data_IF_131361593318
#
_entry.id   IF_131361593318
#
_cell.length_a   1.000
_cell.length_b   1.000
_cell.length_c   1.000
_cell.angle_alpha   90.00
_cell.angle_beta   90.00
_cell.angle_gamma   90.00
#
_symmetry.space_group_name_H-M   'P 1'
#
loop_
_entity.id
_entity.type
_entity.pdbx_description
1 polymer ?
#
# COMPACT_ATOMS: atom_id res chain seq x y z
N UNK A 1 -27.29 10.79 -10.73
CA UNK A 1 -26.08 9.88 -10.19
C UNK A 1 -25.71 11.08 -8.80
N UNK A 2 -25.42 10.85 -7.83
CA UNK A 2 -24.80 11.84 -6.13
C UNK A 2 -23.66 11.69 -6.71
N UNK A 3 -22.87 13.35 -6.17
CA UNK A 3 -21.61 13.08 -6.12
C UNK A 3 -20.76 12.14 -4.84
N UNK A 4 -21.39 11.69 -4.04
CA UNK A 4 -21.02 10.59 -3.37
C UNK A 4 -20.96 9.40 -4.19
N UNK A 5 -21.74 8.83 -4.88
CA UNK A 5 -21.79 7.84 -6.03
C UNK A 5 -20.92 7.86 -7.05
N UNK A 6 -20.54 9.11 -7.37
CA UNK A 6 -19.60 9.31 -8.54
C UNK A 6 -18.04 9.40 -7.90
N UNK A 7 -18.08 9.85 -7.25
CA UNK A 7 -16.58 9.23 -6.14
C UNK A 7 -16.28 8.30 -5.97
N UNK A 8 -17.37 6.88 -5.42
CA UNK A 8 -17.38 6.11 -5.15
C UNK A 8 -16.89 5.15 -6.42
N UNK A 9 -17.33 5.23 -7.52
CA UNK A 9 -17.03 4.49 -8.84
C UNK A 9 -15.81 5.20 -9.46
N UNK A 10 -15.62 5.85 -9.22
CA UNK A 10 -14.26 6.59 -9.74
C UNK A 10 -12.92 5.75 -8.30
N UNK A 11 -13.21 6.11 -7.33
CA UNK A 11 -12.28 4.93 -6.13
C UNK A 11 -12.19 3.82 -6.82
N UNK A 12 -13.27 2.89 -6.99
CA UNK A 12 -13.84 1.81 -6.97
C UNK A 12 -12.79 1.20 -8.77
N UNK A 13 -13.04 2.32 -9.52
CA UNK A 13 -12.38 1.40 -10.80
C UNK A 13 -10.76 1.97 -11.05
N UNK A 14 -10.29 3.44 -10.30
CA UNK A 14 -8.84 3.58 -10.27
C UNK A 14 -8.20 2.20 -9.25
N UNK A 15 -8.75 2.28 -7.97
CA UNK A 15 -8.21 0.66 -7.39
C UNK A 15 -7.83 -0.76 -8.21
N UNK A 16 -9.23 -0.88 -9.14
CA UNK A 16 -9.41 -1.94 -10.31
C UNK A 16 -8.15 -1.71 -10.90
N UNK A 17 -7.95 -1.12 -11.54
CA UNK A 17 -6.62 -0.63 -12.19
C UNK A 17 -4.95 -0.62 -11.71
N UNK A 18 -5.16 -0.15 -10.39
CA UNK A 18 -3.78 -0.45 -9.62
C UNK A 18 -3.46 -2.07 -9.23
N UNK A 19 -5.08 -2.64 -9.10
CA UNK A 19 -4.74 -3.92 -8.61
C UNK A 19 -4.24 -4.73 -9.88
N UNK A 20 -4.51 -4.13 -11.05
CA UNK A 20 -4.68 -4.82 -12.16
C UNK A 20 -2.72 -4.35 -12.97
N UNK A 21 -2.71 -3.39 -12.67
CA UNK A 21 -1.06 -2.96 -12.62
C UNK A 21 -0.22 -3.94 -11.65
N UNK A 22 -0.22 -4.33 -10.64
CA UNK A 22 -0.05 -5.11 -9.15
C UNK A 22 0.73 -6.62 -10.15
N UNK A 23 -0.56 -6.49 -10.40
CA UNK A 23 -0.86 -7.91 -11.35
C UNK A 23 0.53 -8.30 -12.80
N UNK A 24 0.04 -6.99 -13.42
CA UNK A 24 0.97 -7.21 -14.42
C UNK A 24 2.29 -6.83 -14.10
N UNK A 25 2.90 -6.29 -12.71
CA UNK A 25 3.99 -6.39 -12.67
C UNK A 25 4.56 -7.02 -11.48
N UNK A 26 3.75 -8.18 -11.01
CA UNK A 26 4.13 -9.05 -10.31
C UNK A 26 4.95 -10.42 -10.69
N UNK A 27 5.30 -9.66 -11.91
CA UNK A 27 6.44 -11.28 -12.93
C UNK A 27 7.82 -10.94 -12.09
N UNK A 28 8.42 -11.62 -12.01
CA UNK A 28 10.25 -11.56 -11.55
C UNK A 28 10.47 -10.68 -12.49
N UNK A 29 10.45 -11.27 -14.13
CA UNK A 29 10.98 -10.69 -14.68
C UNK A 29 10.82 -9.04 -15.14
N UNK A 30 9.46 -8.71 -14.57
CA UNK A 30 9.25 -6.87 -14.89
C UNK A 30 10.00 -6.35 -13.83
N UNK A 31 10.37 -6.91 -13.08
CA UNK A 31 11.19 -6.28 -11.41
C UNK A 31 13.02 -5.67 -11.92
N UNK A 32 13.31 -7.58 -12.18
CA UNK A 32 14.65 -7.72 -12.75
C UNK A 32 14.98 -6.88 -13.89
N UNK A 33 14.10 -6.53 -14.60
CA UNK A 33 14.45 -5.78 -15.95
C UNK A 33 14.10 -4.25 -15.03
N UNK A 34 13.71 -3.59 -14.44
CA UNK A 34 12.93 -2.89 -13.83
C UNK A 34 14.23 -1.88 -12.66
N UNK A 35 14.11 -3.27 -12.17
CA UNK A 35 14.97 -2.52 -10.89
C UNK A 35 16.65 -2.52 -11.56
N UNK A 36 17.09 -4.12 -12.39
CA UNK A 36 18.58 -4.23 -12.93
C UNK A 36 18.85 -2.89 -14.03
N UNK A 37 17.84 -2.50 -14.61
CA UNK A 37 17.81 -0.83 -15.62
C UNK A 37 18.30 0.01 -14.62
N UNK A 38 17.53 0.47 -13.46
CA UNK A 38 17.56 1.34 -12.67
C UNK A 38 18.80 1.45 -11.19
N UNK A 39 19.42 0.30 -11.29
CA UNK A 39 20.99 0.05 -10.91
C UNK A 39 22.01 1.08 -11.14
N UNK A 40 22.00 1.33 -12.37
CA UNK A 40 23.28 1.81 -12.67
C UNK A 40 23.47 3.20 -12.66
N UNK A 41 21.39 3.49 -12.34
CA UNK A 41 21.23 5.28 -12.58
C UNK A 41 21.53 5.35 -10.92
N UNK A 42 21.76 4.55 -10.01
CA UNK A 42 21.51 5.27 -8.58
C UNK A 42 22.95 4.76 -7.71
N UNK A 43 23.72 4.31 -8.71
CA UNK A 43 25.35 4.06 -8.13
C UNK A 43 25.31 2.71 -6.99
N UNK A 44 24.36 2.21 -7.11
CA UNK A 44 24.35 0.89 -6.18
C UNK A 44 23.77 -0.67 -6.95
N UNK A 45 24.70 -1.76 -5.85
CA UNK A 45 24.41 -2.88 -6.11
C UNK A 45 23.36 -3.44 -5.22
N UNK A 46 21.97 -3.52 -5.47
CA UNK A 46 21.21 -4.24 -4.23
C UNK A 46 20.68 -5.69 -4.67
N UNK A 47 20.44 -6.78 -4.09
CA UNK A 47 19.81 -7.54 -4.42
C UNK A 47 18.85 -7.84 -4.58
N UNK A 48 18.29 -8.30 -5.95
CA UNK A 48 16.91 -8.00 -6.57
C UNK A 48 15.64 -8.83 -5.24
N UNK A 49 16.37 -10.18 -5.12
CA UNK A 49 15.61 -10.76 -4.00
C UNK A 49 15.16 -10.32 -2.95
N UNK A 50 16.10 -9.47 -2.25
CA UNK A 50 15.72 -8.97 -1.15
C UNK A 50 15.12 -7.86 -0.95
N UNK A 51 14.13 -6.81 -2.33
CA UNK A 51 13.35 -6.79 -2.50
C UNK A 51 11.95 -7.19 -2.09
N UNK A 52 11.76 -8.38 -2.26
CA UNK A 52 10.61 -8.53 -2.35
C UNK A 52 10.36 -9.95 -0.85
N UNK A 53 11.28 -10.10 -0.17
CA UNK A 53 11.21 -10.73 0.91
C UNK A 53 10.39 -10.02 2.12
N UNK A 54 10.48 -8.71 1.74
CA UNK A 54 9.82 -8.21 2.86
C UNK A 54 8.00 -9.31 2.97
N UNK A 55 7.39 -9.68 2.45
CA UNK A 55 6.15 -10.30 2.71
C UNK A 55 6.69 -11.93 3.42
N UNK A 56 7.59 -12.30 3.09
CA UNK A 56 7.98 -13.31 3.89
C UNK A 56 8.34 -13.27 5.34
N UNK A 57 8.95 -11.90 5.59
CA UNK A 57 9.55 -11.41 6.79
C UNK A 57 8.13 -11.33 7.43
N UNK A 58 7.25 -10.51 7.24
CA UNK A 58 5.91 -10.09 7.43
C UNK A 58 4.91 -11.58 8.36
N UNK A 59 5.15 -12.59 7.29
CA UNK A 59 4.74 -13.92 7.29
C UNK A 59 5.35 -14.56 8.49
N UNK A 60 6.43 -14.62 8.48
CA UNK A 60 7.31 -15.05 9.72
C UNK A 60 6.69 -13.95 11.35
N UNK A 61 6.84 -13.02 11.04
CA UNK A 61 6.28 -12.46 12.43
C UNK A 61 4.95 -13.03 13.06
N UNK A 62 4.20 -12.61 11.96
CA UNK A 62 3.04 -13.11 11.99
C UNK A 62 2.83 -14.62 12.55
N UNK A 63 3.67 -15.67 12.08
CA UNK A 63 3.31 -16.58 12.36
C UNK A 63 3.85 -17.02 14.07
N UNK A 64 4.90 -16.70 14.36
CA UNK A 64 5.64 -16.63 15.83
C UNK A 64 4.78 -16.04 16.81
N UNK A 65 3.78 -15.22 16.11
CA UNK A 65 2.47 -14.27 17.47
C UNK A 65 1.60 -15.50 17.34
N UNK A 66 1.42 -16.43 16.38
CA UNK A 66 0.02 -17.14 16.32
C UNK A 66 0.70 -18.52 16.96
N UNK A 67 1.57 -18.67 17.04
CA UNK A 67 2.58 -19.79 17.80
C UNK A 67 2.79 -19.15 19.32
N UNK A 68 2.51 -18.43 19.85
CA UNK A 68 2.61 -17.93 21.30
C UNK A 68 3.56 -17.29 21.52
N UNK A 69 4.52 -16.84 20.92
CA UNK A 69 5.43 -16.05 20.80
C UNK A 69 4.95 -14.29 21.15
N UNK A 70 5.92 -13.43 21.89
CA UNK A 70 5.50 -12.31 22.34
C UNK A 70 6.60 -11.26 21.43
N UNK A 71 6.05 -10.59 20.46
CA UNK A 71 6.80 -9.71 19.83
C UNK A 71 7.30 -8.50 20.45
N UNK A 72 8.80 -8.56 19.98
CA UNK A 72 9.42 -7.51 20.67
C UNK A 72 10.23 -7.86 22.14
N UNK A 73 9.86 -9.80 22.44
CA UNK A 73 10.37 -10.14 23.80
C UNK A 73 10.94 -11.28 23.30
N UNK A 74 10.47 -11.95 22.65
CA UNK A 74 10.69 -13.46 21.95
C UNK A 74 11.49 -13.57 20.90
N UNK A 75 11.10 -12.58 20.18
CA UNK A 75 11.98 -12.03 18.84
C UNK A 75 11.68 -10.86 18.50
N UNK A 76 13.05 -10.22 17.28
CA UNK A 76 12.59 -8.94 17.01
C UNK A 76 11.70 -8.62 15.98
N UNK A 77 11.49 -7.64 15.62
CA UNK A 77 10.94 -7.00 14.96
C UNK A 77 11.33 -5.74 14.26
N UNK A 78 11.93 -5.44 13.41
CA UNK A 78 12.62 -4.44 12.49
C UNK A 78 12.04 -2.91 12.67
N UNK A 79 10.43 -2.99 12.86
CA UNK A 79 9.51 -1.99 12.34
C UNK A 79 8.95 -1.53 13.51
N UNK A 80 8.50 -0.19 13.37
CA UNK A 80 7.60 0.15 14.73
C UNK A 80 6.41 -0.67 15.06
N UNK A 81 5.86 -0.58 16.32
CA UNK A 81 5.09 -1.16 17.10
C UNK A 81 3.63 -1.46 16.65
N UNK A 82 3.41 -0.26 15.79
CA UNK A 82 1.99 -0.04 14.78
C UNK A 82 2.29 -0.61 13.57
N UNK A 83 3.41 -1.24 13.26
CA UNK A 83 3.50 -2.14 12.19
C UNK A 83 2.71 -3.46 11.51
N UNK A 84 2.91 -4.17 13.17
CA UNK A 84 2.85 -5.17 13.76
C UNK A 84 1.26 -6.00 13.60
N UNK A 85 -0.11 -4.97 14.11
CA UNK A 85 -0.78 -5.17 13.56
C UNK A 85 -1.38 -5.34 12.00
N UNK A 86 -0.41 -4.64 11.31
CA UNK A 86 -0.81 -4.93 9.81
C UNK A 86 -0.03 -6.44 8.99
N UNK A 87 1.10 -6.45 9.65
CA UNK A 87 1.89 -7.86 9.60
C UNK A 87 1.01 -9.48 9.88
N UNK A 88 0.26 -9.21 11.18
CA UNK A 88 -0.73 -9.99 11.76
C UNK A 88 -2.20 -10.22 11.79
N UNK A 89 -2.66 -9.35 11.14
CA UNK A 89 -4.17 -9.24 10.51
C UNK A 89 -4.53 -9.98 9.24
N UNK A 90 -3.87 -10.27 8.07
CA UNK A 90 -3.68 -11.25 7.30
C UNK A 90 -3.42 -12.84 7.63
N UNK A 91 -2.69 -12.98 8.48
CA UNK A 91 -2.10 -14.70 9.05
C UNK A 91 -3.21 -14.92 9.81
N UNK A 92 -4.37 -14.33 10.51
CA UNK A 92 -5.42 -14.88 11.31
C UNK A 92 -6.49 -15.77 10.00
N UNK A 93 -6.46 -15.19 9.34
CA UNK A 93 -7.31 -15.78 8.15
C UNK A 93 -6.64 -16.55 7.00
N UNK A 94 -5.60 -16.40 7.46
CA UNK A 94 -4.84 -18.06 6.39
C UNK A 94 -3.77 -18.43 7.03
N UNK A 95 -3.40 -20.14 6.62
CA UNK A 95 -2.37 -20.90 7.49
C UNK A 95 -0.73 -20.65 6.34
N UNK A 96 -1.09 -20.63 5.25
CA UNK A 96 -0.02 -20.80 4.42
C UNK A 96 0.29 -19.83 3.98
N UNK A 97 1.89 -19.22 3.35
CA UNK A 97 2.30 -18.26 2.50
C UNK A 97 1.94 -17.37 1.82
N UNK A 98 1.21 -18.46 0.67
CA UNK A 98 0.81 -18.00 -0.63
C UNK A 98 -0.67 -17.20 0.12
N UNK A 99 -1.24 -17.88 0.14
CA UNK A 99 -2.22 -17.37 0.76
C UNK A 99 -2.41 -16.24 1.87
N UNK A 100 -1.64 -16.04 2.76
CA UNK A 100 -1.01 -14.48 3.50
C UNK A 100 -0.60 -13.24 2.07
N UNK A 101 0.29 -13.72 0.93
CA UNK A 101 0.70 -13.15 0.52
C UNK A 101 -0.28 -12.88 -0.67
N UNK A 102 -1.19 -13.28 -0.98
CA UNK A 102 -3.19 -12.53 -1.51
C UNK A 102 -3.39 -11.61 -0.12
N UNK A 103 -3.64 -12.04 0.79
CA UNK A 103 -4.31 -11.46 2.09
C UNK A 103 -3.95 -10.34 2.36
N UNK A 104 -2.49 -10.23 2.00
CA UNK A 104 -1.71 -9.05 2.78
C UNK A 104 -2.08 -7.73 1.48
N UNK A 105 -1.35 -8.54 0.68
CA UNK A 105 -1.75 -7.65 -0.77
C UNK A 105 -3.36 -7.24 -1.17
N UNK A 106 -4.52 -8.01 -0.59
CA UNK A 106 -5.58 -7.14 -0.65
C UNK A 106 -5.90 -5.86 0.55
N UNK A 107 -5.08 -6.43 2.02
CA UNK A 107 -5.30 -5.44 2.92
C UNK A 107 -4.30 -3.95 2.00
N UNK A 108 -3.43 -3.69 1.71
CA UNK A 108 -2.50 -3.25 1.27
C UNK A 108 -3.45 -1.88 0.02
N UNK A 109 -4.43 -2.91 -0.61
CA UNK A 109 -5.63 -2.68 -1.93
C UNK A 109 -6.48 -1.52 -1.00
N UNK A 110 -6.71 -2.36 -0.24
CA UNK A 110 -7.89 -1.10 1.08
C UNK A 110 -7.13 -0.26 1.67
N UNK A 111 -5.99 -0.26 1.71
CA UNK A 111 -5.37 1.17 2.25
C UNK A 111 -5.16 2.04 1.36
N UNK A 112 -4.60 1.57 -0.21
CA UNK A 112 -4.79 2.73 -1.52
C UNK A 112 -6.60 3.11 -1.50
N UNK A 113 -7.45 2.29 -1.77
CA UNK A 113 -8.84 2.81 -1.79
C UNK A 113 -8.94 3.53 -0.71
N UNK A 114 -8.70 3.88 0.28
CA UNK A 114 -8.90 4.70 1.15
C UNK A 114 -7.78 5.81 1.03
N UNK A 115 -6.72 5.98 0.99
CA UNK A 115 -6.21 6.99 -0.03
C UNK A 115 -6.75 7.49 -1.45
N UNK A 116 -7.33 6.83 -2.45
CA UNK A 116 -7.41 7.20 -3.63
C UNK A 116 -9.24 8.02 -3.26
N UNK A 117 -9.84 7.67 -2.35
CA UNK A 117 -11.09 8.30 -1.66
C UNK A 117 -10.58 10.03 -1.20
N UNK A 118 -9.91 9.70 -0.14
CA UNK A 118 -9.68 10.68 0.12
C UNK A 118 -8.78 11.55 -0.77
N UNK A 119 -8.66 11.32 -1.97
CA UNK A 119 -7.85 11.66 -3.00
C UNK A 119 -8.96 12.87 -3.86
N UNK A 120 -9.76 11.64 -4.19
CA UNK A 120 -11.02 11.89 -4.92
C UNK A 120 -11.95 12.78 -3.92
N UNK A 121 -12.13 12.67 -3.05
CA UNK A 121 -12.94 13.71 -2.19
C UNK A 121 -12.74 15.04 -1.91
N UNK A 122 -11.19 15.26 -1.48
CA UNK A 122 -10.50 16.73 -1.29
C UNK A 122 -10.59 17.25 -2.55
N UNK A 123 -10.40 16.68 -4.11
CA UNK A 123 -9.99 17.62 -5.33
C UNK A 123 -12.13 17.89 -6.01
N UNK A 124 -12.88 17.03 -5.43
CA UNK A 124 -13.87 17.18 -5.79
C UNK A 124 -14.32 18.50 -4.62
N UNK A 125 -14.33 18.48 -3.77
CA UNK A 125 -14.19 19.67 -2.82
C UNK A 125 -13.93 21.29 -3.23
N UNK A 126 -12.72 20.92 -3.60
CA UNK A 126 -11.68 22.25 -3.61
C UNK A 126 -11.61 22.66 -5.09
N UNK A 127 -11.33 21.33 -6.05
CA UNK A 127 -11.32 22.52 -7.09
C UNK A 127 -12.38 21.72 -8.09
N UNK A 128 -13.39 20.54 -7.58
CA UNK A 128 -14.79 20.84 -8.39
C UNK A 128 -14.36 19.32 -8.71
N UNK A 129 -15.70 18.39 -9.12
CA UNK A 129 -15.74 17.03 -9.45
C UNK A 129 -14.82 16.99 -10.89
N UNK A 130 -15.00 17.81 -11.72
CA UNK A 130 -14.73 17.57 -12.72
C UNK A 130 -12.77 17.42 -13.31
N UNK A 131 -12.27 18.09 -12.03
CA UNK A 131 -10.63 17.91 -11.72
C UNK A 131 -10.19 16.58 -11.37
N UNK A 132 -11.35 15.70 -10.78
CA UNK A 132 -11.22 14.25 -9.96
C UNK A 132 -10.56 13.27 -10.61
N UNK A 133 -10.99 13.09 -12.21
CA UNK A 133 -10.44 11.97 -12.84
C UNK A 133 -8.92 12.28 -13.30
N UNK A 134 -8.50 13.55 -13.75
CA UNK A 134 -7.06 13.97 -13.87
C UNK A 134 -5.90 13.87 -12.59
N UNK A 135 -6.53 14.41 -11.66
CA UNK A 135 -5.55 13.78 -10.42
C UNK A 135 -5.54 12.18 -9.72
N UNK A 136 -6.28 11.45 -10.20
CA UNK A 136 -6.29 10.00 -10.14
C UNK A 136 -5.49 9.45 -11.22
N UNK A 137 -5.75 10.19 -12.24
CA UNK A 137 -4.96 9.79 -13.43
C UNK A 137 -3.31 9.87 -13.09
N UNK A 138 -2.86 11.02 -12.47
CA UNK A 138 -1.61 11.59 -11.80
C UNK A 138 -1.52 10.50 -10.95
N UNK A 139 -2.02 10.24 -9.61
CA UNK A 139 -1.81 9.31 -8.54
C UNK A 139 -1.27 7.84 -9.15
N UNK A 140 -2.22 7.42 -10.20
CA UNK A 140 -2.00 6.14 -11.32
C UNK A 140 -1.03 5.91 -11.30
N UNK A 141 -0.37 6.98 -12.14
CA UNK A 141 0.89 6.83 -12.69
C UNK A 141 2.06 6.82 -12.00
N UNK A 142 1.94 7.65 -10.62
CA UNK A 142 2.86 7.48 -9.53
C UNK A 142 3.27 5.97 -9.32
N UNK A 143 1.77 5.00 -9.07
CA UNK A 143 1.70 3.90 -8.72
C UNK A 143 2.22 2.94 -9.74
N UNK A 144 1.67 2.77 -10.84
CA UNK A 144 2.57 2.58 -12.29
C UNK A 144 3.93 2.61 -12.18
N UNK A 145 4.73 3.75 -11.43
CA UNK A 145 6.14 3.57 -11.03
C UNK A 145 6.42 2.54 -10.51
N UNK A 146 5.87 1.83 -8.81
CA UNK A 146 5.96 1.27 -8.32
C UNK A 146 5.59 -0.25 -8.50
N UNK A 147 4.39 -0.30 -9.13
CA UNK A 147 4.18 -1.59 -9.78
C UNK A 147 4.02 -2.59 -8.50
N UNK A 148 4.35 -4.11 -8.84
CA UNK A 148 3.98 -4.48 -7.57
C UNK A 148 4.24 -4.40 -6.02
N UNK A 149 5.52 -3.27 -6.11
CA UNK A 149 5.86 -3.44 -4.72
C UNK A 149 4.90 -1.96 -3.85
N UNK A 150 3.84 -1.79 -4.54
CA UNK A 150 2.22 -1.45 -3.71
C UNK A 150 1.73 -2.02 -2.89
N UNK A 151 1.66 -3.61 -3.21
CA UNK A 151 1.09 -4.74 -2.37
C UNK A 151 2.36 -5.59 -1.94
N UNK A 152 3.61 -5.42 -2.35
CA UNK A 152 4.60 -6.36 -1.64
C UNK A 152 4.75 -5.66 -0.23
N UNK A 153 4.65 -4.41 -0.09
CA UNK A 153 5.05 -3.66 1.04
C UNK A 153 4.44 -2.91 1.75
N UNK A 154 4.41 -2.53 3.23
CA UNK A 154 3.22 -2.31 3.80
C UNK A 154 3.04 -0.67 3.63
N UNK A 155 3.43 -0.09 2.55
CA UNK A 155 3.70 1.44 2.84
C UNK A 155 2.22 2.33 2.55
N UNK A 156 1.11 1.67 1.77
CA UNK A 156 0.49 1.88 1.73
C UNK A 156 -0.50 2.73 3.18
N UNK A 157 -0.72 1.51 3.98
CA UNK A 157 -1.24 2.12 5.32
C UNK A 157 -0.43 3.69 5.91
N UNK A 158 0.97 3.90 6.42
CA UNK A 158 1.32 4.79 5.93
C UNK A 158 1.20 6.00 5.45
N UNK A 159 1.18 5.50 4.56
CA UNK A 159 0.67 6.79 3.34
C UNK A 159 -0.58 7.11 3.69
N UNK A 160 -1.70 6.13 3.68
CA UNK A 160 -2.85 6.87 4.12
C UNK A 160 -2.87 7.74 5.26
N UNK A 161 -2.52 7.11 6.54
CA UNK A 161 -2.32 8.04 7.56
C UNK A 161 -1.95 9.23 7.48
N UNK A 162 -0.68 9.39 6.71
CA UNK A 162 0.44 10.58 6.56
C UNK A 162 -0.65 11.84 5.86
N UNK A 163 -1.30 10.85 4.39
CA UNK A 163 -2.17 11.49 3.74
C UNK A 163 -3.67 12.26 4.62
N UNK A 164 -4.28 11.55 5.16
CA UNK A 164 -5.02 12.16 5.99
C UNK A 164 -5.10 13.13 7.22
N UNK A 165 -4.11 12.82 7.57
CA UNK A 165 -3.10 13.85 8.64
C UNK A 165 -2.84 15.12 7.94
N UNK A 166 -2.49 15.07 7.32
CA UNK A 166 -2.07 16.57 5.63
C UNK A 166 -3.58 17.35 5.51
N UNK A 167 -4.33 16.28 5.20
CA UNK A 167 -5.74 16.99 5.12
C UNK A 167 -6.64 17.18 5.82
N UNK A 168 -6.57 16.75 7.09
CA UNK A 168 -6.82 17.15 7.83
C UNK A 168 -6.31 18.21 8.79
N UNK A 169 -5.12 18.30 8.87
CA UNK A 169 -4.22 20.08 9.06
C UNK A 169 -4.62 20.94 8.29
N UNK A 170 -4.48 20.23 6.38
CA UNK A 170 -4.96 21.58 5.65
C UNK A 170 -6.37 22.16 5.94
N UNK A 171 -7.47 21.20 6.22
CA UNK A 171 -8.72 22.05 6.38
C UNK A 171 -8.81 22.67 8.12
N UNK A 172 -8.29 23.00 8.58
CA UNK A 172 -8.42 23.90 9.62
C UNK A 172 -8.36 23.06 11.13
N UNK A 173 -8.87 21.76 10.50
CA UNK A 173 -9.00 20.75 12.03
C UNK A 173 -7.40 20.65 13.11
N UNK A 174 -6.97 21.95 13.49
CA UNK A 174 -5.53 21.96 14.68
C UNK A 174 -6.19 20.46 15.33
N UNK A 175 -5.46 19.42 15.66
CA UNK A 175 -5.01 18.38 16.47
C UNK A 175 -4.84 19.49 17.88
N UNK A 176 -6.36 18.57 18.49
CA UNK A 176 -6.80 19.35 19.96
C UNK A 176 -5.61 18.35 20.82
N UNK A 177 -4.41 19.03 21.42
CA UNK A 177 -3.79 18.37 22.45
C UNK A 177 -4.64 18.97 23.75
#
# INVERSE_FOLDING_TARGET
MSVHTKILAGTVATVLLHAAIALATSSETFFYVMVGSSQPLFGGSVDTKAIYDDVEIYYRYATQALMGQIPYRDYVIEYPLLAFPLFFLPRVFVEDFEGYTWAFGAEMLLFDAAAVYLVARWVARREGLARVPGRLAWYSVCVLAFGSLIVARFDFAPTFLALAATLAWASGQNLRG
#
